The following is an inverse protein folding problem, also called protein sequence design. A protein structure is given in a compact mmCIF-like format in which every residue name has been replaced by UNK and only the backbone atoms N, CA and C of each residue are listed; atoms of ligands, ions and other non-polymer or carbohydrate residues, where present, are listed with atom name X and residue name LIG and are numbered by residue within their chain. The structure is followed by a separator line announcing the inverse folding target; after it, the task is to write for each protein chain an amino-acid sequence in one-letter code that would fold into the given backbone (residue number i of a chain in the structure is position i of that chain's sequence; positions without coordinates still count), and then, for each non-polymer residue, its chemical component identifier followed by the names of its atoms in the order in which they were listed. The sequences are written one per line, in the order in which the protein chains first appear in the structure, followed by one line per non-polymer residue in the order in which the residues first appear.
data_IF_569318268011
#
_entry.id   IF_569318268011
#
_cell.length_a   1.000
_cell.length_b   1.000
_cell.length_c   1.000
_cell.angle_alpha   90.00
_cell.angle_beta   90.00
_cell.angle_gamma   90.00
#
_symmetry.space_group_name_H-M   'P 1'
#
loop_
_entity.id
_entity.type
_entity.pdbx_description
1 polymer ?
#
# COMPACT_ATOMS: atom_id res chain seq x y z
N UNK A 1 9.87 -14.99 0.62
CA UNK A 1 9.54 -13.88 1.19
C UNK A 1 9.66 -12.95 2.38
N UNK A 2 8.46 -13.77 2.80
CA UNK A 2 8.46 -13.09 4.74
C UNK A 2 9.89 -13.09 4.93
N UNK A 3 10.90 -13.70 5.54
CA UNK A 3 11.98 -14.22 5.99
C UNK A 3 12.70 -12.81 5.81
N UNK A 4 12.76 -12.18 4.38
CA UNK A 4 13.31 -11.30 3.84
C UNK A 4 12.79 -10.07 4.33
N UNK A 5 11.43 -9.89 4.24
CA UNK A 5 10.49 -9.03 4.76
C UNK A 5 11.25 -8.59 5.78
N UNK A 6 11.36 -9.48 7.20
CA UNK A 6 11.38 -9.58 8.31
C UNK A 6 12.74 -8.62 8.83
N UNK A 7 13.36 -8.85 8.18
CA UNK A 7 15.18 -8.53 8.18
C UNK A 7 14.99 -6.92 7.54
N UNK A 8 14.55 -6.53 5.93
CA UNK A 8 14.43 -5.11 5.80
C UNK A 8 13.37 -4.00 6.98
N UNK A 9 13.25 -4.47 8.48
CA UNK A 9 12.45 -3.35 8.93
C UNK A 9 12.38 -2.18 9.54
N UNK A 10 13.85 -1.30 8.55
CA UNK A 10 14.44 0.20 8.18
C UNK A 10 14.50 0.49 6.98
N UNK A 11 14.34 1.32 6.95
CA UNK A 11 14.71 2.12 5.48
C UNK A 11 15.98 2.51 5.54
N UNK A 12 16.80 2.52 4.46
CA UNK A 12 16.22 1.70 2.44
C UNK A 12 15.87 0.53 2.43
N UNK A 13 15.30 0.15 3.65
CA UNK A 13 14.91 -1.66 3.66
C UNK A 13 16.01 -2.58 2.20
N UNK A 14 17.00 -2.18 2.98
CA UNK A 14 18.39 -2.93 2.10
C UNK A 14 18.84 -4.11 2.72
N UNK A 15 19.40 -5.48 2.42
CA UNK A 15 19.91 -6.60 2.92
C UNK A 15 20.65 -6.51 2.67
N UNK A 16 22.02 -6.76 3.40
CA UNK A 16 23.00 -7.37 2.77
C UNK A 16 23.88 -8.60 4.05
N UNK A 17 23.16 -9.49 3.51
CA UNK A 17 23.29 -11.10 3.71
C UNK A 17 23.54 -12.12 2.41
N UNK A 18 24.63 -13.28 2.86
CA UNK A 18 25.07 -14.46 1.86
C UNK A 18 23.40 -15.48 1.70
N UNK A 19 23.98 -16.22 1.39
CA UNK A 19 23.03 -17.00 0.86
C UNK A 19 22.68 -18.10 2.00
N UNK A 20 24.13 -18.57 2.08
CA UNK A 20 23.86 -19.39 3.69
C UNK A 20 23.44 -19.15 5.11
N UNK A 21 23.26 -17.82 4.95
CA UNK A 21 22.42 -17.23 6.10
C UNK A 21 20.78 -17.47 6.47
N UNK A 22 20.54 -17.11 5.32
CA UNK A 22 18.92 -17.93 4.51
C UNK A 22 18.77 -19.56 4.85
N UNK A 23 19.74 -20.00 4.28
CA UNK A 23 19.51 -21.33 4.57
C UNK A 23 19.55 -21.96 5.65
N UNK A 24 20.48 -21.83 6.79
CA UNK A 24 20.55 -21.54 7.91
C UNK A 24 19.75 -21.69 8.75
N UNK A 25 18.94 -20.02 8.89
CA UNK A 25 17.59 -19.60 9.41
C UNK A 25 16.51 -20.52 8.89
N UNK A 26 16.48 -20.47 7.42
CA UNK A 26 15.13 -21.86 7.08
C UNK A 26 15.26 -23.19 7.13
N UNK A 27 16.50 -23.62 8.04
CA UNK A 27 16.75 -25.10 8.63
C UNK A 27 16.97 -25.73 7.53
N UNK A 28 17.00 -24.97 6.75
CA UNK A 28 18.23 -26.27 5.29
C UNK A 28 18.80 -26.71 5.33
N UNK A 29 18.79 -28.32 4.70
CA UNK A 29 19.70 -29.07 4.54
C UNK A 29 20.80 -28.74 3.76
N UNK A 30 22.34 -28.82 3.93
CA UNK A 30 23.82 -28.16 3.72
C UNK A 30 23.61 -26.72 3.12
N UNK A 31 23.18 -25.80 4.16
CA UNK A 31 23.52 -24.71 4.17
C UNK A 31 24.77 -24.04 3.13
N UNK A 32 25.43 -24.81 3.12
CA UNK A 32 26.96 -24.17 2.20
C UNK A 32 26.55 -24.57 0.98
N UNK A 33 26.19 -25.45 0.65
CA UNK A 33 25.83 -26.01 -0.96
C UNK A 33 24.96 -25.86 -1.21
N UNK A 34 23.95 -27.15 -0.96
CA UNK A 34 22.41 -26.91 -1.89
C UNK A 34 21.35 -25.91 -1.61
N UNK A 35 20.75 -26.01 0.07
CA UNK A 35 20.51 -24.86 0.91
C UNK A 35 20.76 -23.11 -0.13
N UNK A 36 22.17 -22.98 -0.29
CA UNK A 36 22.49 -22.07 -0.61
C UNK A 36 22.18 -21.70 -2.11
N UNK A 37 22.30 -22.81 -3.14
CA UNK A 37 21.91 -22.77 -4.56
C UNK A 37 20.00 -22.87 -4.63
N UNK A 38 19.56 -23.14 -3.86
CA UNK A 38 18.06 -23.06 -3.27
C UNK A 38 17.42 -21.79 -2.97
N UNK A 39 18.40 -20.99 -2.53
CA UNK A 39 17.78 -20.08 -1.84
C UNK A 39 18.12 -18.73 -2.80
N UNK A 40 19.50 -18.78 -4.04
CA UNK A 40 20.18 -18.30 -4.75
C UNK A 40 19.13 -18.28 -5.99
N UNK A 41 18.26 -19.32 -6.39
CA UNK A 41 17.28 -19.60 -7.37
C UNK A 41 15.90 -18.68 -6.87
N UNK A 42 15.67 -18.92 -5.53
CA UNK A 42 14.27 -18.04 -5.09
C UNK A 42 14.39 -16.80 -5.05
N UNK A 43 15.84 -16.19 -4.95
CA UNK A 43 16.31 -14.77 -4.84
C UNK A 43 15.88 -14.06 -6.63
N UNK A 44 16.09 -15.36 -7.60
CA UNK A 44 16.39 -14.95 -9.06
C UNK A 44 15.43 -14.47 -8.83
N UNK A 45 14.16 -16.06 -8.66
CA UNK A 45 12.83 -15.58 -8.75
C UNK A 45 11.81 -14.68 -8.84
N UNK A 46 12.41 -14.41 -7.24
CA UNK A 46 11.68 -13.28 -6.85
C UNK A 46 12.85 -11.42 -7.44
N UNK A 47 13.32 -11.37 -8.21
CA UNK A 47 13.84 -10.33 -8.81
C UNK A 47 13.26 -10.26 -9.72
N UNK A 48 12.92 -11.54 -10.31
CA UNK A 48 12.42 -11.94 -12.26
C UNK A 48 11.26 -11.14 -12.21
N UNK A 49 10.57 -10.95 -11.33
CA UNK A 49 9.20 -10.88 -10.83
C UNK A 49 8.96 -9.06 -10.21
N UNK A 50 10.20 -8.69 -10.13
CA UNK A 50 10.11 -7.33 -8.96
C UNK A 50 9.99 -7.25 -8.14
N UNK A 51 9.75 -8.10 -7.49
CA UNK A 51 9.58 -7.96 -5.89
C UNK A 51 10.91 -7.75 -4.69
N UNK A 52 12.08 -8.10 -5.95
CA UNK A 52 13.08 -6.92 -4.99
C UNK A 52 14.08 -7.10 -6.24
N UNK A 53 15.14 -5.92 -5.52
CA UNK A 53 15.95 -5.47 -6.45
C UNK A 53 17.92 -6.20 -5.91
N UNK A 54 18.34 -6.42 -6.80
CA UNK A 54 19.52 -7.62 -6.07
C UNK A 54 20.54 -6.42 -6.94
N UNK A 55 21.84 -6.20 -6.39
CA UNK A 55 23.05 -5.39 -6.78
C UNK A 55 24.09 -6.61 -6.34
N UNK A 56 24.14 -7.11 -7.85
CA UNK A 56 25.73 -8.48 -7.93
C UNK A 56 27.04 -8.17 -7.88
N UNK A 57 27.17 -6.56 -7.25
CA UNK A 57 28.41 -5.83 -7.85
C UNK A 57 29.23 -5.76 -6.46
N UNK A 58 28.47 -5.79 -5.43
CA UNK A 58 28.93 -6.28 -3.76
C UNK A 58 28.66 -7.52 -3.53
N UNK A 59 29.62 -8.31 -2.50
CA UNK A 59 29.65 -9.17 -1.53
C UNK A 59 30.30 -8.96 -0.49
N UNK A 60 28.73 -9.80 0.18
CA UNK A 60 27.85 -9.98 -0.12
C UNK A 60 26.85 -8.75 -1.10
N UNK A 61 25.86 -9.93 -1.96
CA UNK A 61 25.32 -9.21 -2.76
C UNK A 61 23.70 -8.46 -1.91
N UNK A 62 24.18 -6.76 -2.45
CA UNK A 62 23.13 -6.18 -2.16
C UNK A 62 21.66 -6.14 -2.28
N UNK A 63 20.56 -6.55 -1.71
CA UNK A 63 19.09 -7.13 -1.85
C UNK A 63 18.37 -5.90 -1.48
N UNK A 64 17.46 -5.26 -2.45
CA UNK A 64 16.76 -4.01 -1.75
C UNK A 64 15.39 -4.64 -1.92
N UNK A 65 14.56 -4.51 -1.27
CA UNK A 65 12.69 -5.07 -1.22
C UNK A 65 11.95 -4.08 -2.33
N UNK A 66 11.49 -4.29 -3.01
CA UNK A 66 10.46 -3.64 -3.90
C UNK A 66 8.97 -3.56 -3.35
N UNK A 67 8.00 -2.47 -3.70
CA UNK A 67 6.62 -3.06 -3.67
C UNK A 67 6.15 -3.88 -4.30
N UNK A 68 5.34 -4.85 -3.37
CA UNK A 68 4.90 -6.20 -4.16
C UNK A 68 4.28 -6.07 -5.19
N UNK A 69 3.49 -4.43 -5.60
CA UNK A 69 2.53 -4.30 -7.02
C UNK A 69 3.24 -4.42 -8.67
N UNK A 70 4.54 -4.87 -8.32
CA UNK A 70 5.14 -5.00 -9.09
C UNK A 70 5.64 -4.09 -10.18
N UNK A 71 5.76 -2.42 -9.53
CA UNK A 71 6.01 -1.61 -10.15
C UNK A 71 7.16 -1.31 -10.08
N UNK A 72 8.04 -2.23 -9.74
CA UNK A 72 9.54 -2.26 -9.27
C UNK A 72 9.92 -0.64 -8.83
N UNK A 73 9.20 0.07 -7.98
CA UNK A 73 9.39 1.40 -6.85
C UNK A 73 10.03 0.34 -5.71
N UNK A 74 11.10 1.39 -5.06
CA UNK A 74 11.38 0.86 -3.60
C UNK A 74 10.18 0.91 -2.82
N UNK A 75 10.33 -0.59 -1.85
CA UNK A 75 9.40 -0.26 -1.11
C UNK A 75 9.80 0.56 0.06
N UNK A 76 8.79 1.71 0.28
CA UNK A 76 8.52 2.62 1.41
C UNK A 76 7.24 2.39 2.40
N UNK A 77 7.94 2.10 3.46
CA UNK A 77 7.17 2.00 4.63
C UNK A 77 6.91 3.28 5.06
N UNK A 78 5.41 4.09 4.87
CA UNK A 78 5.40 5.25 5.04
C UNK A 78 5.32 5.20 7.01
N UNK A 79 6.47 5.51 7.33
CA UNK A 79 6.62 5.49 8.85
C UNK A 79 5.86 6.48 9.41
N UNK A 80 4.42 7.00 8.93
CA UNK A 80 3.55 7.56 9.78
C UNK A 80 2.81 6.71 10.49
N UNK A 81 2.55 6.57 11.71
CA UNK A 81 1.80 5.38 12.54
C UNK A 81 0.53 6.55 12.81
N UNK A 82 0.67 7.93 12.19
CA UNK A 82 -0.20 9.19 12.02
C UNK A 82 -0.81 9.27 11.07
N UNK A 83 -1.89 9.33 10.84
CA UNK A 83 -2.53 10.30 9.87
C UNK A 83 -2.12 11.56 9.66
N UNK A 84 -2.05 12.62 8.44
CA UNK A 84 -1.85 13.64 8.48
C UNK A 84 -3.29 13.86 7.64
N UNK A 85 -3.77 14.69 8.88
CA UNK A 85 -5.41 15.62 8.14
C UNK A 85 -5.08 16.79 8.29
N UNK A 86 -5.25 17.40 6.83
CA UNK A 86 -5.35 18.86 6.36
C UNK A 86 -6.48 20.13 7.51
N UNK A 87 -5.29 21.23 7.90
CA UNK A 87 -6.28 22.20 8.75
C UNK A 87 -7.04 22.75 8.18
N UNK A 88 -7.60 22.93 6.95
CA UNK A 88 -8.74 23.55 6.33
C UNK A 88 -9.64 22.30 6.41
N UNK A 89 -9.66 20.86 6.97
CA UNK A 89 -10.98 20.45 7.45
C UNK A 89 -11.56 20.79 8.69
N UNK A 90 -11.35 21.59 9.49
CA UNK A 90 -11.58 22.36 10.39
C UNK A 90 -11.82 23.62 10.05
N UNK A 91 -10.82 24.65 9.39
CA UNK A 91 -11.20 26.27 9.25
C UNK A 91 -12.17 26.14 8.23
N UNK A 92 -12.27 24.75 7.38
CA UNK A 92 -13.66 25.45 6.65
C UNK A 92 -15.21 24.48 6.88
N UNK A 93 -15.04 24.25 8.10
CA UNK A 93 -16.29 23.64 8.34
C UNK A 93 -16.64 21.94 7.94
N UNK A 94 -15.40 21.15 7.05
CA UNK A 94 -15.85 19.93 6.83
C UNK A 94 -15.86 18.95 7.70
N UNK A 95 -15.30 19.50 8.91
CA UNK A 95 -15.63 18.39 9.90
C UNK A 95 -17.29 18.59 10.46
N UNK A 96 -17.97 19.45 9.85
CA UNK A 96 -19.30 19.48 10.22
C UNK A 96 -20.49 18.99 9.15
N UNK A 97 -19.35 19.64 8.01
CA UNK A 97 -20.46 19.42 6.86
C UNK A 97 -20.54 17.58 6.47
N UNK A 98 -19.87 16.98 6.85
CA UNK A 98 -19.57 15.49 6.13
C UNK A 98 -20.10 15.09 7.60
N UNK A 99 -20.83 13.56 6.48
CA UNK A 99 -21.31 12.60 7.28
C UNK A 99 -20.19 11.76 8.12
N UNK A 100 -20.71 11.31 9.29
CA UNK A 100 -19.53 10.59 10.13
C UNK A 100 -19.12 9.20 9.38
N UNK A 101 -19.64 8.68 8.03
CA UNK A 101 -19.13 7.58 7.54
C UNK A 101 -18.49 8.38 6.37
N UNK A 102 -18.32 9.09 5.44
CA UNK A 102 -17.79 10.08 4.79
C UNK A 102 -16.70 10.51 5.02
N UNK A 103 -16.36 11.31 6.62
CA UNK A 103 -15.71 11.41 7.60
C UNK A 103 -14.87 9.83 7.63
N UNK A 104 -15.37 8.70 8.25
CA UNK A 104 -14.47 7.79 8.36
C UNK A 104 -13.71 7.15 7.56
N UNK A 105 -14.53 7.08 5.95
CA UNK A 105 -14.07 6.93 4.87
C UNK A 105 -12.84 7.29 4.37
N UNK A 106 -12.76 9.10 4.33
CA UNK A 106 -11.88 10.02 4.41
C UNK A 106 -10.34 9.99 5.20
N UNK A 107 -10.51 9.27 6.66
CA UNK A 107 -9.32 8.78 7.15
C UNK A 107 -9.06 7.72 6.40
N UNK A 108 -9.70 6.84 6.19
CA UNK A 108 -9.09 5.31 5.38
C UNK A 108 -8.25 5.70 4.34
N UNK A 109 -9.24 6.21 3.76
CA UNK A 109 -8.33 6.53 1.95
C UNK A 109 -7.35 7.73 2.63
N UNK A 110 -6.75 8.72 3.36
CA UNK A 110 -5.75 9.04 4.02
C UNK A 110 -4.54 8.10 4.35
N UNK A 111 -5.16 7.08 5.58
CA UNK A 111 -4.04 6.18 5.99
C UNK A 111 -3.61 5.54 4.54
N UNK A 112 -4.41 4.27 3.87
CA UNK A 112 -4.08 3.99 2.85
C UNK A 112 -2.72 4.78 1.78
N UNK A 113 -3.22 5.87 1.71
CA UNK A 113 -3.17 6.60 0.31
C UNK A 113 -1.12 7.78 1.08
N UNK A 114 -1.32 7.38 2.63
CA UNK A 114 -0.40 8.35 3.37
C UNK A 114 -0.43 9.73 2.58
N UNK A 115 -1.70 10.09 2.40
CA UNK A 115 -2.17 11.65 1.99
C UNK A 115 -1.47 12.02 0.85
N UNK A 116 -1.21 10.75 0.08
CA UNK A 116 -0.34 11.27 -1.50
C UNK A 116 -1.78 10.92 -2.65
N UNK A 117 -1.48 12.20 -3.94
CA UNK A 117 -2.53 11.84 -4.85
C UNK A 117 -2.40 10.55 -5.97
N UNK A 118 -1.42 9.61 -5.55
CA UNK A 118 -1.05 8.61 -6.20
C UNK A 118 -2.16 7.88 -6.97
N UNK A 119 -3.35 7.51 -5.56
CA UNK A 119 -4.58 7.06 -5.64
C UNK A 119 -3.73 5.70 -5.00
N UNK A 120 -5.42 5.15 -4.38
CA UNK A 120 -5.08 3.60 -3.85
C UNK A 120 -6.47 3.10 -3.93
N UNK A 121 -6.13 1.40 -4.53
CA UNK A 121 -7.19 0.40 -4.40
C UNK A 121 -7.38 -0.16 -3.19
N UNK A 122 -8.42 0.04 -2.38
CA UNK A 122 -8.56 -1.10 -0.90
C UNK A 122 -9.40 -1.79 -1.78
N UNK A 123 -8.80 -3.35 -1.07
CA UNK A 123 -9.69 -4.67 -0.85
C UNK A 123 -10.82 -4.70 -0.01
N UNK A 124 -11.31 -5.60 -0.57
CA UNK A 124 -12.78 -5.99 0.17
C UNK A 124 -12.72 -6.17 1.58
N UNK A 125 -11.46 -6.78 2.06
CA UNK A 125 -10.94 -7.61 3.39
C UNK A 125 -10.18 -6.60 4.00
N UNK A 126 -9.71 -5.64 3.48
CA UNK A 126 -8.96 -3.98 4.05
C UNK A 126 -10.16 -3.81 4.22
N UNK A 127 -11.40 -3.23 4.01
CA UNK A 127 -12.69 -2.78 4.39
C UNK A 127 -13.17 -3.20 5.48
N UNK A 128 -13.24 -4.10 5.50
CA UNK A 128 -13.58 -5.24 7.11
C UNK A 128 -13.24 -5.00 7.95
N UNK A 129 -11.73 -4.90 7.95
CA UNK A 129 -10.69 -4.67 8.80
C UNK A 129 -10.64 -3.32 9.57
N UNK A 130 -11.52 -2.54 9.03
CA UNK A 130 -11.79 -0.92 10.14
C UNK A 130 -13.62 -1.01 10.37
N UNK A 131 -14.29 -2.30 10.10
CA UNK A 131 -15.29 -2.56 10.52
C UNK A 131 -16.52 -1.62 9.77
N UNK A 132 -16.15 -1.58 8.43
CA UNK A 132 -17.04 -0.77 7.53
C UNK A 132 -17.96 -1.82 6.36
N UNK A 133 -19.64 -1.86 6.15
CA UNK A 133 -19.61 -2.30 5.61
C UNK A 133 -19.60 -1.90 3.99
N UNK A 134 -19.96 -2.67 2.92
CA UNK A 134 -19.79 -2.35 1.58
C UNK A 134 -21.35 -1.58 1.25
N UNK A 135 -21.72 -1.07 1.81
CA UNK A 135 -23.03 -0.01 2.11
C UNK A 135 -22.39 1.30 2.48
N UNK A 136 -22.12 1.03 3.47
CA UNK A 136 -21.42 2.65 3.90
C UNK A 136 -20.29 2.83 3.77
N UNK A 137 -19.16 1.98 3.34
CA UNK A 137 -18.73 2.02 1.81
C UNK A 137 -18.78 3.35 1.02
N UNK A 138 -19.72 2.12 0.37
CA UNK A 138 -20.05 3.23 -0.98
C UNK A 138 -20.81 4.36 -0.74
N UNK A 139 -21.84 4.55 -0.16
CA UNK A 139 -22.50 5.83 0.56
C UNK A 139 -21.49 7.03 0.87
N UNK A 140 -20.47 6.56 1.72
CA UNK A 140 -19.86 7.67 1.90
C UNK A 140 -18.59 8.22 0.81
N UNK A 141 -18.35 7.10 -0.11
CA UNK A 141 -17.85 7.23 -0.98
C UNK A 141 -18.86 8.20 -2.19
N UNK A 142 -19.46 7.72 -2.31
CA UNK A 142 -20.56 8.72 -3.29
C UNK A 142 -20.67 10.25 -2.75
N UNK A 143 -20.83 10.39 -1.37
CA UNK A 143 -21.03 12.09 -0.80
C UNK A 143 -19.16 12.49 -0.65
N UNK A 144 -18.07 11.86 -0.72
CA UNK A 144 -16.92 12.17 -1.10
C UNK A 144 -16.97 12.90 -2.49
N UNK A 145 -17.22 11.97 -3.23
CA UNK A 145 -17.51 12.40 -4.81
C UNK A 145 -17.93 13.08 -5.25
N UNK A 146 -19.33 13.49 -4.29
CA UNK A 146 -20.38 14.49 -4.67
C UNK A 146 -19.46 16.05 -4.08
N UNK A 147 -18.87 16.08 -3.09
CA UNK A 147 -18.21 17.40 -2.45
C UNK A 147 -16.75 17.62 -3.28
N UNK A 148 -16.39 16.63 -3.97
CA UNK A 148 -15.01 16.89 -4.69
C UNK A 148 -13.80 16.39 -4.27
N UNK A 149 -13.54 15.84 -3.11
CA UNK A 149 -12.74 15.36 -1.96
C UNK A 149 -11.86 14.44 -2.44
N UNK A 150 -12.35 13.21 -3.03
CA UNK A 150 -12.09 12.03 -4.26
C UNK A 150 -12.58 11.86 -5.35
N UNK A 151 -11.41 11.42 -6.16
CA UNK A 151 -12.13 11.02 -7.28
C UNK A 151 -11.48 9.24 -7.35
N UNK A 152 -12.99 8.68 -7.54
CA UNK A 152 -13.40 7.43 -8.14
C UNK A 152 -12.85 6.55 -9.41
N UNK A 153 -11.72 6.25 -9.33
CA UNK A 153 -11.48 5.68 -11.22
C UNK A 153 -11.27 4.11 -11.37
N UNK A 154 -12.23 2.99 -12.02
CA UNK A 154 -12.26 1.67 -12.12
C UNK A 154 -10.82 1.71 -13.29
N UNK A 155 -9.73 0.79 -12.46
CA UNK A 155 -8.47 0.38 -13.25
C UNK A 155 -8.34 -1.06 -13.14
N UNK A 156 -8.01 -1.55 -14.07
CA UNK A 156 -7.32 -2.93 -13.92
C UNK A 156 -5.89 -3.22 -13.44
N UNK A 157 -6.15 -3.61 -12.12
CA UNK A 157 -5.25 -3.69 -11.18
C UNK A 157 -4.60 -5.18 -11.04
N UNK A 158 -3.25 -5.40 -11.23
CA UNK A 158 -2.41 -6.94 -11.41
C UNK A 158 -2.93 -6.78 -9.71
N UNK A 159 -4.17 -7.91 -9.36
CA UNK A 159 -4.25 -8.13 -7.89
C UNK A 159 -3.22 -10.06 -7.66
N UNK A 160 -2.31 -9.60 -6.81
CA UNK A 160 -1.68 -10.34 -6.10
C UNK A 160 -2.55 -11.29 -5.22
N UNK A 161 -3.76 -11.10 -4.76
CA UNK A 161 -4.68 -12.18 -4.47
C UNK A 161 -5.28 -13.19 -5.14
N UNK A 162 -5.28 -12.68 -6.30
CA UNK A 162 -6.61 -13.06 -7.33
C UNK A 162 -5.54 -14.04 -8.58
N UNK A 163 -4.08 -14.39 -8.03
CA UNK A 163 -3.45 -15.26 -8.79
C UNK A 163 -2.62 -14.67 -10.07
N UNK A 164 -2.76 -12.59 -10.30
CA UNK A 164 -2.07 -12.28 -11.02
C UNK A 164 -3.64 -12.08 -11.99
N UNK A 165 -4.72 -12.93 -12.13
CA UNK A 165 -5.44 -12.22 -12.84
C UNK A 165 -5.77 -10.28 -12.88
N UNK A 166 -5.61 -10.12 -13.66
CA UNK A 166 -6.37 -8.51 -14.04
C UNK A 166 -8.32 -8.19 -14.00
N UNK A 167 -8.00 -7.86 -12.04
CA UNK A 167 -9.47 -7.34 -11.75
C UNK A 167 -9.55 -6.03 -11.99
N UNK A 168 -11.19 -6.11 -12.67
CA UNK A 168 -11.62 -4.25 -12.83
C UNK A 168 -11.72 -3.79 -11.09
N UNK A 169 -10.99 -3.01 -10.71
CA UNK A 169 -10.98 -2.31 -9.42
C UNK A 169 -11.18 -0.65 -9.11
N UNK A 170 -11.79 -0.01 -8.23
CA UNK A 170 -12.01 1.06 -7.73
C UNK A 170 -10.58 1.33 -7.34
N UNK A 171 -9.77 2.50 -7.86
CA UNK A 171 -8.82 3.32 -7.83
C UNK A 171 -9.50 4.52 -7.04
N UNK A 172 -9.27 5.11 -5.72
CA UNK A 172 -9.34 6.21 -5.17
C UNK A 172 -8.08 7.13 -4.72
N UNK A 173 -8.32 8.09 -5.69
CA UNK A 173 -7.52 9.14 -5.40
C UNK A 173 -8.42 10.35 -4.31
N UNK A 174 -7.83 11.01 -3.67
CA UNK A 174 -8.03 12.53 -2.26
C UNK A 174 -7.22 13.47 -3.26
N UNK A 175 -8.24 14.46 -3.80
CA UNK A 175 -7.65 15.45 -4.20
C UNK A 175 -7.04 16.84 -4.02
N UNK A 176 -5.53 17.02 -3.96
CA UNK A 176 -5.05 17.74 -3.46
C UNK A 176 -5.80 18.88 -3.14
N UNK A 177 -6.00 19.67 -1.73
CA UNK A 177 -6.65 20.37 -1.94
C UNK A 177 -7.74 21.40 -2.30
N UNK A 178 -8.80 20.03 -1.89
CA UNK A 178 -10.25 19.41 -2.38
C UNK A 178 -11.15 20.59 -0.83
N UNK A 179 -10.76 20.01 -0.01
CA UNK A 179 -10.68 20.67 1.41
C UNK A 179 -10.28 22.44 1.53
N UNK A 180 -9.93 22.94 0.36
CA UNK A 180 -9.73 24.43 0.51
C UNK A 180 -10.71 25.27 -0.06
N UNK A 181 -11.89 24.43 -0.61
CA UNK A 181 -12.91 25.24 -1.13
C UNK A 181 -13.76 24.74 0.15
N UNK A 182 -14.88 25.70 0.23
CA UNK A 182 -15.87 25.68 0.84
C UNK A 182 -16.75 24.12 0.51
N UNK A 183 -17.66 23.14 1.89
CA UNK A 183 -18.22 22.42 1.52
C UNK A 183 -19.25 22.95 0.69
N UNK A 184 -19.81 22.22 -0.39
CA UNK A 184 -20.96 22.47 -1.25
C UNK A 184 -22.58 21.86 -0.41
N UNK A 185 -23.21 23.10 -0.23
CA UNK A 185 -24.22 22.29 0.86
C UNK A 185 -24.98 21.54 -0.14
N UNK A 186 -24.81 20.45 0.28
CA UNK A 186 -25.56 18.47 -0.35
C UNK A 186 -26.84 19.24 0.60
N UNK A 187 -28.04 19.47 -0.30
CA UNK A 187 -29.12 19.58 -0.24
C UNK A 187 -30.24 18.05 0.57
N UNK A 188 -30.17 18.36 2.17
CA UNK A 188 -30.51 17.23 2.47
C UNK A 188 -31.79 16.84 2.28
N UNK A 189 -31.94 15.44 2.13
CA UNK A 189 -32.64 14.33 1.91
C UNK A 189 -34.43 14.77 2.10
#
# INVERSE_FOLDING_TARGET
MLSMLMFATRAPHKLHRAAPGYARMLDMADPEGEGSRRVNGAQRWLASQKYISRDATQQPPEITMLRCDRSGRPWVVSGKRWITIPLEMWTNGWIVALSGRALAIYLVLREVTGGRADGASVPRRRRAEYGLSPDTWKRGCDELVAHGLIEVTPQLVSDDEDWGLRVKRNVYRVIPGGLSKEPTKLAAP
#
